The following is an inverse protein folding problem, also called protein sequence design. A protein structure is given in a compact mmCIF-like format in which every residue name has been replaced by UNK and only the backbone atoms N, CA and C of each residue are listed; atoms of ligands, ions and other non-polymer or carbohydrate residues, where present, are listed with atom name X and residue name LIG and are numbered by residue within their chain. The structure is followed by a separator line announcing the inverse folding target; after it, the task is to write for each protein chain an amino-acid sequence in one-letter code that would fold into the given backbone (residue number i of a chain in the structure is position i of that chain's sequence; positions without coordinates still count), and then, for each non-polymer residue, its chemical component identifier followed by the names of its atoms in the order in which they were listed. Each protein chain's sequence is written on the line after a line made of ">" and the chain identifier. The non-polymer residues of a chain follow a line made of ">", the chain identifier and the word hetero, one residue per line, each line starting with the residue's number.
data_IF_102884472259
#
_entry.id   IF_102884472259
#
_cell.length_a   1.000
_cell.length_b   1.000
_cell.length_c   1.000
_cell.angle_alpha   90.00
_cell.angle_beta   90.00
_cell.angle_gamma   90.00
#
_symmetry.space_group_name_H-M   'P 1'
#
loop_
_entity.id
_entity.type
_entity.pdbx_description
1 polymer ?
#
# COMPACT_ATOMS: atom_id res chain seq x y z
N UNK A 1 27.84 -0.82 -3.62
CA UNK A 1 26.73 -1.29 -3.00
C UNK A 1 25.33 -0.85 -3.55
N UNK A 2 24.24 -1.89 -4.33
CA UNK A 2 22.94 -1.36 -5.25
C UNK A 2 22.27 -1.36 -4.34
N UNK A 3 21.62 -0.02 -3.88
CA UNK A 3 20.12 -0.55 -3.02
C UNK A 3 19.47 -1.37 -4.11
N UNK A 4 18.63 -2.28 -3.77
CA UNK A 4 17.71 -2.76 -3.97
C UNK A 4 16.28 -2.27 -3.69
N UNK A 5 15.48 -2.13 -4.85
CA UNK A 5 14.27 -1.38 -4.19
C UNK A 5 13.37 -2.82 -4.66
N UNK A 6 12.09 -3.40 -3.92
CA UNK A 6 11.48 -3.75 -4.11
C UNK A 6 10.27 -2.92 -4.73
N UNK A 7 9.51 -3.91 -5.54
CA UNK A 7 8.72 -3.13 -6.36
C UNK A 7 7.26 -3.98 -6.34
N UNK A 8 6.37 -3.39 -5.89
CA UNK A 8 4.71 -4.33 -5.57
C UNK A 8 4.05 -3.82 -6.52
N UNK A 9 3.20 -4.35 -7.06
CA UNK A 9 1.56 -4.05 -7.84
C UNK A 9 0.82 -4.69 -7.46
N UNK A 10 -0.37 -3.95 -6.50
CA UNK A 10 -1.02 -4.47 -6.41
C UNK A 10 -2.89 -3.90 -7.02
N UNK A 11 -3.51 -5.23 -7.57
CA UNK A 11 -4.78 -4.78 -7.76
C UNK A 11 -5.62 -5.19 -6.58
N UNK A 12 -6.54 -4.29 -6.10
CA UNK A 12 -7.52 -4.04 -5.14
C UNK A 12 -8.76 -4.34 -5.79
N UNK A 13 -10.09 -5.53 -5.07
CA UNK A 13 -11.66 -5.68 -5.66
C UNK A 13 -12.26 -4.55 -5.57
N UNK A 14 -11.72 -3.84 -4.84
CA UNK A 14 -12.20 -2.39 -4.43
C UNK A 14 -11.90 -1.24 -4.96
N UNK A 15 -12.57 0.22 -5.55
CA UNK A 15 -12.06 1.05 -5.21
C UNK A 15 -10.75 1.66 -4.46
N UNK A 16 -9.35 2.43 -4.55
CA UNK A 16 -8.64 2.96 -3.77
C UNK A 16 -9.18 3.61 -3.04
N UNK A 17 -10.09 4.67 -3.58
CA UNK A 17 -10.56 5.65 -2.48
C UNK A 17 -11.61 4.79 -1.51
N UNK A 18 -12.23 3.84 -2.03
CA UNK A 18 -13.36 3.21 -0.73
C UNK A 18 -12.88 2.12 0.00
N UNK A 19 -11.42 2.49 -0.04
CA UNK A 19 -10.33 1.54 0.84
C UNK A 19 -9.53 2.60 2.00
N UNK A 20 -10.15 4.04 1.67
CA UNK A 20 -9.39 5.14 2.73
C UNK A 20 -10.69 5.18 3.83
N UNK A 21 -11.56 4.77 4.04
CA UNK A 21 -12.50 3.92 4.92
C UNK A 21 -12.25 3.17 5.82
N UNK A 22 -10.74 2.56 5.72
CA UNK A 22 -10.48 2.04 6.52
C UNK A 22 -9.81 2.75 7.74
N UNK A 23 -9.46 3.98 7.21
CA UNK A 23 -9.02 4.95 8.27
C UNK A 23 -10.08 5.88 8.71
N UNK A 24 -11.37 5.80 9.37
CA UNK A 24 -12.33 6.25 9.52
C UNK A 24 -11.81 7.17 10.97
N UNK A 25 -11.05 6.64 11.60
CA UNK A 25 -10.63 7.36 12.93
C UNK A 25 -9.07 7.57 12.77
N UNK A 26 -9.23 8.82 12.15
CA UNK A 26 -7.63 9.48 11.24
C UNK A 26 -6.84 9.69 12.45
N UNK A 27 -7.01 10.12 13.62
CA UNK A 27 -6.51 10.16 14.69
C UNK A 27 -5.53 9.05 15.54
N UNK A 28 -6.38 7.96 15.71
CA UNK A 28 -5.67 6.62 15.60
C UNK A 28 -4.72 6.23 14.87
N UNK A 29 -4.89 6.72 13.46
CA UNK A 29 -3.96 5.77 12.42
C UNK A 29 -2.60 6.93 11.87
N UNK A 30 -3.12 8.22 12.44
CA UNK A 30 -2.24 9.18 11.90
C UNK A 30 -2.22 9.48 10.52
N UNK A 31 -3.59 8.84 9.70
CA UNK A 31 -3.95 9.52 8.69
C UNK A 31 -5.20 8.91 7.85
N UNK A 32 -5.73 9.37 6.96
CA UNK A 32 -6.88 9.17 6.40
C UNK A 32 -7.12 8.52 5.47
N UNK A 33 -5.76 8.34 4.41
CA UNK A 33 -6.13 7.64 3.26
C UNK A 33 -5.33 6.50 3.29
N UNK A 34 -5.22 5.54 2.29
CA UNK A 34 -4.37 4.38 1.87
C UNK A 34 -3.17 4.84 1.66
N UNK A 35 -2.58 5.80 1.07
CA UNK A 35 -1.34 6.36 0.42
C UNK A 35 -0.77 7.11 1.87
N UNK A 36 -1.34 7.81 2.59
CA UNK A 36 -0.69 7.98 3.55
C UNK A 36 -0.28 6.93 4.47
N UNK A 37 -1.11 6.22 4.62
CA UNK A 37 -0.57 5.23 5.89
C UNK A 37 1.04 4.47 5.03
N UNK A 38 0.78 4.35 3.72
CA UNK A 38 2.05 3.93 2.80
C UNK A 38 2.88 4.05 2.76
N UNK A 39 3.04 5.41 2.39
CA UNK A 39 3.74 6.58 2.48
C UNK A 39 4.34 7.00 3.87
N UNK A 40 3.81 7.00 4.78
CA UNK A 40 4.60 6.91 5.60
C UNK A 40 5.38 5.87 6.46
N UNK A 41 5.17 4.97 6.16
CA UNK A 41 6.16 3.75 6.14
C UNK A 41 7.44 3.62 5.79
N UNK A 42 8.68 3.44 6.19
CA UNK A 42 9.72 3.96 5.71
C UNK A 42 10.49 3.59 4.61
N UNK A 43 10.79 4.63 4.03
CA UNK A 43 11.03 4.42 2.54
C UNK A 43 10.19 3.77 1.22
N UNK A 44 9.08 4.04 1.86
CA UNK A 44 7.99 3.45 1.01
C UNK A 44 6.95 4.51 0.29
N UNK A 45 6.83 4.11 -0.65
CA UNK A 45 5.55 5.15 -1.92
C UNK A 45 4.65 4.25 -2.37
N UNK A 46 3.44 4.79 -2.29
CA UNK A 46 2.49 4.20 -2.86
C UNK A 46 2.20 5.35 -4.05
N UNK A 47 1.97 4.82 -5.38
CA UNK A 47 1.54 5.59 -6.59
C UNK A 47 0.20 4.76 -6.83
N UNK A 48 -1.06 5.07 -7.28
CA UNK A 48 -2.14 4.54 -7.63
C UNK A 48 -2.11 5.05 -9.15
N UNK A 49 -2.34 3.66 -10.05
CA UNK A 49 -2.02 3.69 -11.09
C UNK A 49 -3.48 3.96 -12.14
N UNK A 50 -4.33 3.60 -11.40
CA UNK A 50 -6.00 3.56 -11.67
C UNK A 50 -6.89 3.55 -10.48
N UNK A 51 -8.09 3.36 -10.71
CA UNK A 51 -8.88 3.32 -9.65
C UNK A 51 -8.57 2.11 -8.56
N UNK A 52 -8.18 1.24 -9.06
CA UNK A 52 -8.16 -0.12 -8.20
C UNK A 52 -6.87 -1.02 -8.20
N UNK A 53 -5.64 -0.11 -8.88
CA UNK A 53 -4.66 -0.42 -8.93
C UNK A 53 -3.18 0.75 -8.15
N UNK A 54 -2.40 0.58 -7.71
CA UNK A 54 -1.43 0.88 -6.90
C UNK A 54 0.15 0.36 -7.31
N UNK A 55 1.36 1.01 -7.37
CA UNK A 55 2.46 0.55 -7.63
C UNK A 55 3.26 0.86 -6.16
N UNK A 56 3.69 -0.09 -5.03
CA UNK A 56 4.20 0.28 -4.15
C UNK A 56 5.73 0.11 -4.71
N UNK A 57 6.73 1.01 -3.65
CA UNK A 57 8.13 0.49 -3.68
C UNK A 57 8.69 0.89 -2.28
N UNK A 58 10.05 0.23 -2.35
CA UNK A 58 10.57 0.10 -1.03
C UNK A 58 11.95 -0.41 -0.65
N UNK A 59 12.70 0.57 -0.21
CA UNK A 59 14.30 0.19 -0.49
C UNK A 59 14.55 -0.93 0.71
N UNK A 60 13.21 -1.22 1.59
CA UNK A 60 13.16 -2.23 2.36
C UNK A 60 12.42 -3.31 2.25
N UNK A 61 12.41 -4.54 2.93
CA UNK A 61 12.00 -5.85 2.61
C UNK A 61 10.06 -5.32 3.08
N UNK A 62 9.22 -5.72 2.01
CA UNK A 62 7.91 -5.46 2.28
C UNK A 62 7.24 -6.33 3.10
N UNK A 63 8.12 -7.44 3.19
CA UNK A 63 6.93 -8.43 4.16
C UNK A 63 5.74 -8.51 5.31
N UNK A 64 6.01 -6.62 5.60
CA UNK A 64 4.93 -6.51 6.77
C UNK A 64 4.17 -5.69 5.95
N UNK A 65 4.25 -5.05 5.01
CA UNK A 65 3.21 -3.83 3.99
C UNK A 65 2.09 -5.13 3.18
N UNK A 66 3.12 -5.99 2.73
CA UNK A 66 2.35 -7.14 1.75
C UNK A 66 1.91 -8.26 3.02
N UNK A 67 1.61 -8.15 4.17
CA UNK A 67 1.11 -8.86 5.35
C UNK A 67 -0.06 -7.86 5.44
N UNK A 68 0.20 -6.68 6.10
CA UNK A 68 -1.07 -5.65 6.55
C UNK A 68 -1.74 -5.92 5.43
N UNK A 69 -1.42 -5.22 3.97
CA UNK A 69 -2.55 -5.28 2.86
C UNK A 69 -3.52 -6.56 2.45
N UNK A 70 -2.50 -7.48 3.05
CA UNK A 70 -3.41 -8.95 2.75
C UNK A 70 -4.73 -9.07 3.83
N UNK A 71 -4.11 -8.20 5.25
CA UNK A 71 -4.68 -8.80 6.37
C UNK A 71 -6.15 -7.16 6.28
N UNK A 72 -5.86 -6.10 5.68
CA UNK A 72 -6.56 -5.23 5.59
C UNK A 72 -7.60 -4.80 4.53
N UNK A 73 -7.22 -5.50 3.97
CA UNK A 73 -7.81 -4.74 1.83
C UNK A 73 -7.92 -6.22 1.46
N UNK A 74 -9.67 -5.66 0.63
CA UNK A 74 -9.63 -6.96 -0.64
C UNK A 74 -8.65 -6.60 -1.44
N UNK A 75 -7.66 -7.54 -1.90
CA UNK A 75 -6.70 -7.55 -2.79
C UNK A 75 -6.91 -9.25 -3.87
N UNK A 76 -7.49 -8.43 -5.22
CA UNK A 76 -7.25 -9.21 -6.04
C UNK A 76 -6.13 -9.66 -6.69
N UNK A 77 -4.80 -9.33 -6.78
CA UNK A 77 -4.21 -10.12 -7.38
C UNK A 77 -2.90 -9.15 -6.76
N UNK A 78 -1.57 -9.39 -6.33
CA UNK A 78 -0.66 -9.25 -6.22
C UNK A 78 0.85 -9.40 -6.45
N UNK A 79 1.77 -8.49 -7.40
CA UNK A 79 2.36 -8.94 -8.57
C UNK A 79 4.00 -8.39 -7.63
N UNK A 80 5.19 -8.98 -7.42
CA UNK A 80 5.91 -8.61 -7.01
C UNK A 80 7.27 -8.56 -7.93
N UNK A 81 8.21 -7.58 -8.14
CA UNK A 81 9.22 -7.49 -9.27
C UNK A 81 10.94 -7.60 -8.50
#
# INVERSE_FOLDING_TARGET
>A
MNTTYQTLIVKFKEPITALDGIFDDAEAWGTDTLKGWIDDYESTRFTATDSHTAVITSEYNMECVKEWLHCQTPIAEMIEF
#
